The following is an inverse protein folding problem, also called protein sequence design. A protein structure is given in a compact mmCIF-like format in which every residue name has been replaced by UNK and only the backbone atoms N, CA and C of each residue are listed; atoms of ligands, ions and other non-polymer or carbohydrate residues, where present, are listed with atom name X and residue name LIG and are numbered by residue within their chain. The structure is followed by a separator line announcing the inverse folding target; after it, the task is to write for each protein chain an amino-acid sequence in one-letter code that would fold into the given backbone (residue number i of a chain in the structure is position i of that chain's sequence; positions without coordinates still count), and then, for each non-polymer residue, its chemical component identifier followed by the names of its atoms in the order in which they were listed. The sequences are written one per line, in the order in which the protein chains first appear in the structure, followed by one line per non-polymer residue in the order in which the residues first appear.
data_IF_568768796367
#
_entry.id   IF_568768796367
#
_cell.length_a   1.000
_cell.length_b   1.000
_cell.length_c   1.000
_cell.angle_alpha   90.00
_cell.angle_beta   90.00
_cell.angle_gamma   90.00
#
_symmetry.space_group_name_H-M   'P 1'
#
loop_
_entity.id
_entity.type
_entity.pdbx_description
1 polymer ?
#
# COMPACT_ATOMS: atom_id res chain seq x y z
N UNK A 1 17.28 -18.16 -4.92
CA UNK A 1 15.66 -18.27 -5.66
C UNK A 1 15.82 -16.71 -6.80
N UNK A 2 15.22 -16.98 -7.63
CA UNK A 2 15.42 -15.25 -8.49
C UNK A 2 14.25 -14.29 -6.87
N UNK A 3 14.49 -13.14 -7.87
CA UNK A 3 14.04 -11.57 -6.81
C UNK A 3 12.26 -12.07 -7.09
N UNK A 4 11.53 -11.67 -6.28
CA UNK A 4 10.12 -12.42 -6.04
C UNK A 4 9.56 -11.27 -6.83
N UNK A 5 8.81 -11.34 -8.69
CA UNK A 5 8.34 -10.43 -9.46
C UNK A 5 6.67 -10.65 -9.39
N UNK A 6 5.92 -9.85 -8.32
CA UNK A 6 4.51 -10.17 -8.38
C UNK A 6 3.33 -9.29 -9.62
N UNK A 7 4.24 -9.23 -10.67
CA UNK A 7 4.06 -9.26 -12.30
C UNK A 7 3.57 -10.28 -12.97
N UNK A 8 4.17 -11.29 -12.32
CA UNK A 8 4.51 -12.69 -12.93
C UNK A 8 3.50 -13.29 -12.02
N UNK A 9 2.94 -12.91 -10.83
CA UNK A 9 2.17 -13.52 -10.12
C UNK A 9 0.97 -13.46 -10.29
N UNK A 10 0.25 -12.16 -10.58
CA UNK A 10 -0.64 -11.70 -11.51
C UNK A 10 -1.01 -12.24 -12.90
N UNK A 11 -0.09 -13.25 -13.40
CA UNK A 11 -0.16 -13.29 -14.82
C UNK A 11 -0.36 -15.46 -14.61
N UNK A 12 0.28 -15.75 -13.94
CA UNK A 12 0.49 -17.20 -13.58
C UNK A 12 -0.03 -17.70 -11.70
N UNK A 13 -1.17 -17.58 -11.91
CA UNK A 13 -1.94 -18.60 -10.21
C UNK A 13 -0.74 -19.59 -9.82
N UNK A 14 -0.55 -20.43 -10.54
CA UNK A 14 0.75 -21.65 -10.24
C UNK A 14 1.61 -21.26 -9.62
N UNK A 15 2.65 -20.16 -9.86
CA UNK A 15 3.55 -19.81 -9.45
C UNK A 15 3.27 -18.79 -8.32
N UNK A 16 2.10 -18.63 -8.31
CA UNK A 16 1.83 -17.37 -6.85
C UNK A 16 1.29 -18.16 -5.80
N UNK A 17 1.17 -19.38 -5.93
CA UNK A 17 0.34 -20.82 -4.95
C UNK A 17 1.57 -21.31 -4.18
N UNK A 18 3.16 -21.18 -5.35
CA UNK A 18 4.14 -22.09 -4.96
C UNK A 18 5.06 -20.92 -4.37
N UNK A 19 4.83 -19.63 -4.57
CA UNK A 19 5.74 -18.68 -3.49
C UNK A 19 4.77 -18.75 -2.29
N UNK A 20 3.72 -18.30 -2.36
CA UNK A 20 2.51 -18.71 -1.31
C UNK A 20 2.93 -19.49 -0.06
N UNK A 21 3.02 -21.13 -0.55
CA UNK A 21 3.58 -22.22 -0.25
C UNK A 21 4.99 -21.77 0.65
N UNK A 22 5.45 -21.59 0.13
CA UNK A 22 7.04 -20.99 0.75
C UNK A 22 7.11 -20.02 1.80
N UNK A 23 5.88 -18.61 1.71
CA UNK A 23 5.81 -17.73 2.63
C UNK A 23 5.49 -18.55 4.01
N UNK A 24 4.61 -19.34 3.56
CA UNK A 24 3.73 -20.35 4.84
C UNK A 24 4.95 -21.33 5.56
N UNK A 25 6.04 -21.79 4.87
CA UNK A 25 7.03 -22.66 5.08
C UNK A 25 7.76 -22.23 5.60
N UNK A 26 8.18 -21.02 5.36
CA UNK A 26 9.16 -20.10 6.07
C UNK A 26 8.71 -19.76 7.40
N UNK A 27 7.55 -19.27 7.89
CA UNK A 27 6.63 -18.62 8.36
C UNK A 27 6.97 -17.03 8.49
N UNK A 28 6.98 -16.67 7.20
CA UNK A 28 6.69 -15.21 7.07
C UNK A 28 5.04 -15.12 7.02
N UNK A 29 4.34 -15.62 6.62
CA UNK A 29 2.45 -15.79 6.11
C UNK A 29 2.31 -16.84 7.58
N UNK A 30 2.27 -16.84 8.81
CA UNK A 30 1.69 -17.62 9.84
C UNK A 30 0.13 -17.73 10.08
N UNK A 31 -0.15 -18.63 10.13
CA UNK A 31 -1.93 -18.75 10.96
C UNK A 31 -1.42 -17.76 12.42
N UNK A 32 -2.87 -16.98 12.62
CA UNK A 32 -2.83 -15.84 13.48
C UNK A 32 -4.41 -15.69 13.83
N UNK A 33 -4.62 -15.50 14.96
CA UNK A 33 -6.30 -14.69 14.89
C UNK A 33 -6.63 -13.48 13.99
N UNK A 34 -7.78 -13.68 14.03
CA UNK A 34 -8.30 -12.26 13.48
C UNK A 34 -8.45 -10.80 14.15
N UNK A 35 -7.67 -10.44 13.66
CA UNK A 35 -7.10 -8.90 14.27
C UNK A 35 -7.36 -7.79 12.65
N UNK A 36 -8.40 -7.98 11.85
CA UNK A 36 -8.67 -7.23 10.86
C UNK A 36 -8.89 -5.62 11.49
N UNK A 37 -9.87 -5.82 12.75
CA UNK A 37 -10.00 -4.54 13.26
C UNK A 37 -9.10 -3.39 13.81
N UNK A 38 -8.41 -4.07 14.15
CA UNK A 38 -6.88 -3.30 15.04
C UNK A 38 -6.41 -2.75 13.60
N UNK A 39 -5.95 -3.56 12.14
CA UNK A 39 -5.36 -3.06 10.77
C UNK A 39 -6.12 -2.36 10.63
N UNK A 40 -7.58 -2.24 10.74
CA UNK A 40 -8.25 -0.89 10.42
C UNK A 40 -8.71 -0.49 11.23
N UNK A 41 -8.48 0.14 12.32
CA UNK A 41 -7.86 1.09 13.42
C UNK A 41 -6.89 1.95 12.68
N UNK A 42 -5.77 0.96 13.05
CA UNK A 42 -5.02 1.89 12.41
C UNK A 42 -4.49 2.30 10.69
N UNK A 43 -5.32 1.87 9.99
CA UNK A 43 -5.63 1.89 8.67
C UNK A 43 -6.52 3.62 8.68
N UNK A 44 -7.45 3.83 9.23
CA UNK A 44 -8.13 4.91 9.69
C UNK A 44 -7.57 5.82 9.96
N UNK A 45 -6.13 5.63 11.39
CA UNK A 45 -5.61 6.40 11.90
C UNK A 45 -4.45 7.07 11.03
N UNK A 46 -4.22 6.17 9.93
CA UNK A 46 -3.10 7.15 9.12
C UNK A 46 -3.48 7.50 7.95
N UNK A 47 -5.34 7.55 7.29
CA UNK A 47 -5.63 7.92 6.35
C UNK A 47 -6.41 9.42 7.33
N UNK A 48 -6.83 9.21 8.29
CA UNK A 48 -7.56 10.63 9.08
C UNK A 48 -5.80 11.71 9.10
N UNK A 49 -4.76 10.95 9.82
CA UNK A 49 -3.24 11.43 9.71
C UNK A 49 -3.14 12.27 8.53
N UNK A 50 -2.97 11.77 6.97
CA UNK A 50 -2.47 12.12 5.77
C UNK A 50 -3.77 13.26 5.33
N UNK A 51 -4.82 12.57 5.51
CA UNK A 51 -6.39 14.15 5.31
C UNK A 51 -6.09 15.16 5.88
N UNK A 52 -5.81 14.95 7.35
CA UNK A 52 -5.05 15.95 8.20
C UNK A 52 -3.92 17.22 7.52
N UNK A 53 -3.14 16.44 7.35
CA UNK A 53 -1.87 17.28 7.06
C UNK A 53 -1.67 17.65 5.39
N UNK A 54 -2.35 17.06 4.50
CA UNK A 54 -3.13 17.57 3.11
C UNK A 54 -3.95 18.76 3.14
N UNK A 55 -4.97 18.88 4.19
CA UNK A 55 -5.46 20.24 4.24
C UNK A 55 -5.07 21.13 5.14
N UNK A 56 -4.23 20.99 5.94
CA UNK A 56 -3.26 21.89 6.31
C UNK A 56 -2.36 22.61 5.95
N UNK A 57 -2.03 21.85 4.86
CA UNK A 57 -1.11 22.67 3.88
C UNK A 57 -1.40 23.56 3.30
N UNK A 58 -2.80 23.76 3.06
CA UNK A 58 -3.75 24.78 2.23
C UNK A 58 -3.41 25.74 2.66
N UNK A 59 -3.30 25.85 4.49
CA UNK A 59 -3.07 26.84 5.53
C UNK A 59 -1.79 27.41 5.43
N UNK A 60 -1.32 28.19 4.86
CA UNK A 60 -0.02 28.95 5.13
C UNK A 60 0.51 28.91 6.39
N UNK A 61 1.23 28.28 7.12
CA UNK A 61 1.30 28.72 8.37
C UNK A 61 2.85 29.56 8.93
N UNK A 62 3.13 30.64 9.47
CA UNK A 62 4.42 31.69 9.22
C UNK A 62 5.85 30.10 9.70
N UNK A 63 5.37 29.37 10.73
CA UNK A 63 6.37 28.63 11.13
C UNK A 63 6.64 27.60 9.96
N UNK A 64 6.27 27.10 8.32
CA UNK A 64 6.95 26.40 7.47
C UNK A 64 6.88 27.05 6.37
N UNK A 65 6.69 28.50 5.93
CA UNK A 65 6.89 29.20 5.28
C UNK A 65 6.31 29.05 4.00
N UNK A 66 6.65 28.56 3.28
CA UNK A 66 6.80 28.27 1.71
C UNK A 66 7.08 26.44 1.25
N UNK A 67 7.35 26.40 2.44
CA UNK A 67 7.47 24.87 2.69
C UNK A 67 6.48 23.64 2.40
N UNK A 68 6.11 22.76 1.29
CA UNK A 68 5.21 21.98 1.41
C UNK A 68 5.49 20.31 1.54
N UNK A 69 4.89 19.62 2.58
CA UNK A 69 4.95 18.07 3.01
C UNK A 69 3.89 17.21 2.29
N UNK A 70 4.03 17.53 1.13
CA UNK A 70 3.42 16.47 0.13
C UNK A 70 4.07 14.78 -0.28
N UNK A 71 5.34 14.84 0.32
CA UNK A 71 6.21 13.60 -0.21
C UNK A 71 5.79 12.97 1.97
N UNK A 72 5.48 13.70 2.42
CA UNK A 72 4.69 12.80 4.01
C UNK A 72 3.47 12.70 3.79
N UNK A 73 2.86 13.42 3.12
CA UNK A 73 1.35 13.06 2.94
C UNK A 73 1.38 11.47 2.36
N UNK A 74 1.95 11.59 1.04
CA UNK A 74 1.92 10.37 0.29
C UNK A 74 2.95 8.95 0.96
N UNK A 75 3.62 9.03 2.09
CA UNK A 75 4.22 8.15 2.60
C UNK A 75 2.63 7.96 3.89
N UNK A 76 2.37 8.68 4.26
CA UNK A 76 1.33 8.15 5.60
C UNK A 76 0.44 7.99 4.61
N UNK A 77 -0.50 8.11 3.67
CA UNK A 77 -1.63 7.30 2.66
C UNK A 77 -0.88 5.90 2.19
N UNK A 78 0.23 5.88 2.05
CA UNK A 78 1.00 4.10 1.43
C UNK A 78 0.96 3.27 3.08
N UNK A 79 0.95 4.00 3.98
CA UNK A 79 0.73 3.46 5.52
C UNK A 79 -0.13 2.92 5.68
N UNK A 80 -1.30 3.76 5.30
CA UNK A 80 -3.09 3.64 5.40
C UNK A 80 -3.51 2.61 4.27
N UNK A 81 -3.10 2.42 3.22
CA UNK A 81 -3.37 1.07 1.76
C UNK A 81 -2.43 0.30 2.48
N UNK A 82 -1.36 -0.06 3.27
CA UNK A 82 -0.49 -1.11 3.71
C UNK A 82 -1.42 -1.67 4.99
N UNK A 83 -1.91 -0.68 5.48
CA UNK A 83 -2.69 -1.31 6.96
C UNK A 83 -3.99 -2.58 6.32
N UNK A 84 -4.73 -1.75 5.50
CA UNK A 84 -5.56 -1.94 4.76
C UNK A 84 -5.44 -3.43 4.21
N UNK A 85 -4.56 -3.54 3.50
CA UNK A 85 -3.95 -4.80 2.75
C UNK A 85 -3.65 -6.00 3.56
N UNK A 86 -3.10 -5.73 5.24
CA UNK A 86 -2.87 -6.41 6.37
C UNK A 86 -4.11 -7.13 6.32
N UNK A 87 -4.80 -6.13 6.70
CA UNK A 87 -6.74 -6.53 7.36
C UNK A 87 -7.39 -7.42 6.67
N UNK A 88 -7.20 -7.44 5.31
CA UNK A 88 -7.53 -8.47 4.51
C UNK A 88 -7.06 -9.93 4.89
N UNK A 89 -5.24 -9.95 4.81
CA UNK A 89 -4.50 -11.03 5.31
C UNK A 89 -4.97 -11.88 6.82
N UNK A 90 -5.37 -10.57 7.46
CA UNK A 90 -5.94 -10.74 9.10
C UNK A 90 -7.16 -11.79 9.35
N UNK A 91 -8.06 -11.18 8.50
CA UNK A 91 -9.42 -11.59 7.88
C UNK A 91 -9.20 -12.91 7.67
N UNK A 92 -8.50 -13.57 6.91
CA UNK A 92 -8.14 -15.12 6.15
C UNK A 92 -7.39 -15.81 7.51
N UNK A 93 -7.69 -15.26 8.90
CA UNK A 93 -6.63 -15.56 9.87
C UNK A 93 -5.13 -15.91 9.44
N UNK A 94 -4.12 -15.00 8.57
CA UNK A 94 -2.67 -14.66 8.46
C UNK A 94 -2.23 -13.71 9.22
N UNK A 95 -0.92 -13.99 9.54
CA UNK A 95 0.37 -12.52 9.51
C UNK A 95 0.99 -12.41 8.93
N UNK A 96 1.09 -10.99 8.15
CA UNK A 96 2.43 -11.42 7.11
C UNK A 96 3.67 -10.73 7.62
N UNK A 97 4.77 -11.34 7.74
CA UNK A 97 6.03 -10.42 8.25
C UNK A 97 6.96 -9.27 7.29
N UNK A 98 6.54 -9.68 5.93
CA UNK A 98 6.72 -9.08 4.95
C UNK A 98 5.67 -8.42 3.83
N UNK A 99 6.35 -7.41 3.23
CA UNK A 99 5.55 -6.83 2.19
C UNK A 99 5.26 -7.61 0.89
N UNK A 100 6.15 -8.74 0.46
CA UNK A 100 6.41 -9.46 -1.30
C UNK A 100 5.03 -10.73 -0.46
N UNK A 101 4.99 -10.91 0.57
CA UNK A 101 3.99 -12.15 1.22
C UNK A 101 2.91 -11.30 1.61
N UNK A 102 2.80 -10.45 1.85
CA UNK A 102 1.68 -9.88 2.15
C UNK A 102 0.78 -9.61 0.74
N UNK A 103 1.52 -8.98 -0.42
CA UNK A 103 1.49 -8.96 -2.03
C UNK A 103 0.65 -10.31 -2.36
N UNK A 104 2.18 -11.30 -2.25
CA UNK A 104 1.22 -12.83 -2.50
C UNK A 104 -0.07 -13.25 -2.14
N UNK A 105 -0.10 -13.12 -1.00
CA UNK A 105 -1.32 -13.36 -0.29
C UNK A 105 -2.56 -12.88 -1.04
N UNK A 106 -2.91 -11.24 -1.00
CA UNK A 106 -3.37 -10.76 -1.90
C UNK A 106 -4.01 -11.12 -3.30
N UNK A 107 -2.67 -11.14 -3.89
CA UNK A 107 -2.74 -11.55 -5.20
C UNK A 107 -3.66 -13.56 -5.15
N UNK A 108 -3.19 -13.98 -4.84
CA UNK A 108 -3.45 -15.73 -4.73
C UNK A 108 -4.91 -15.30 -4.28
N UNK A 109 -4.99 -15.20 -2.91
CA UNK A 109 -6.55 -15.03 -2.27
C UNK A 109 -7.52 -13.87 -3.35
N UNK A 110 -7.53 -12.68 -2.90
CA UNK A 110 -7.89 -12.11 -3.15
C UNK A 110 -8.74 -11.28 -4.48
N UNK A 111 -7.29 -11.37 -5.69
CA UNK A 111 -7.27 -11.49 -6.97
C UNK A 111 -7.41 -12.61 -7.98
N UNK A 112 -6.94 -13.89 -7.72
CA UNK A 112 -7.25 -14.97 -8.24
C UNK A 112 -8.38 -15.86 -7.99
N UNK A 113 -8.84 -15.41 -7.20
CA UNK A 113 -9.56 -16.53 -6.20
C UNK A 113 -10.77 -16.30 -6.04
N UNK A 114 -11.08 -15.13 -5.42
CA UNK A 114 -12.28 -14.42 -5.14
C UNK A 114 -12.53 -13.30 -6.16
N UNK A 115 -11.34 -12.98 -6.87
CA UNK A 115 -11.48 -11.76 -7.95
C UNK A 115 -12.51 -10.29 -7.15
N UNK A 116 -12.14 -10.11 -5.66
CA UNK A 116 -12.28 -9.04 -5.11
C UNK A 116 -11.61 -8.09 -5.35
N UNK A 117 -10.52 -8.64 -5.76
CA UNK A 117 -9.11 -7.32 -5.76
C UNK A 117 -9.00 -7.09 -7.75
N UNK A 118 -8.64 -5.86 -8.12
CA UNK A 118 -8.56 -6.05 -9.58
C UNK A 118 -6.67 -5.47 -9.78
N UNK A 119 -6.62 -5.63 -11.30
CA UNK A 119 -5.39 -5.04 -11.47
C UNK A 119 -4.50 -4.08 -10.62
N UNK A 120 -5.30 -3.11 -10.85
CA UNK A 120 -5.18 -1.54 -10.27
C UNK A 120 -4.78 -1.82 -8.94
N UNK A 121 -5.96 -1.78 -8.09
CA UNK A 121 -5.72 -2.41 -6.54
C UNK A 121 -4.65 -2.60 -6.58
N UNK A 122 -3.96 -4.07 -6.85
CA UNK A 122 -2.49 -4.55 -6.63
C UNK A 122 -1.59 -3.93 -6.57
N UNK A 123 -1.61 -3.33 -7.86
CA UNK A 123 -0.45 -2.22 -8.40
C UNK A 123 -0.63 -0.81 -7.15
N UNK A 124 -1.83 -0.79 -7.05
CA UNK A 124 -1.45 0.34 -5.54
C UNK A 124 -1.26 -0.19 -4.40
N UNK A 125 -0.82 -1.38 -4.07
CA UNK A 125 -0.43 -2.19 -2.78
C UNK A 125 0.70 -2.34 -3.20
N UNK A 126 1.14 -2.81 -4.18
CA UNK A 126 2.59 -2.63 -4.71
C UNK A 126 2.81 -1.51 -4.52
N UNK A 127 2.99 -0.26 -4.79
CA UNK A 127 3.42 0.63 -4.71
C UNK A 127 3.71 1.56 -3.67
N UNK A 128 2.94 1.18 -2.95
CA UNK A 128 2.63 1.31 -1.11
C UNK A 128 3.77 0.58 -0.45
N UNK A 129 4.04 -0.27 -1.04
CA UNK A 129 5.01 -1.38 -0.35
C UNK A 129 6.29 -1.17 -0.77
N UNK A 130 7.03 -0.76 -2.07
CA UNK A 130 8.25 -0.49 -2.65
C UNK A 130 8.60 0.58 -1.93
N UNK A 131 7.95 1.33 -1.27
CA UNK A 131 8.55 2.38 -0.69
C UNK A 131 9.74 1.94 0.84
N UNK A 132 9.13 0.65 1.50
CA UNK A 132 9.83 0.54 2.35
C UNK A 132 10.71 -0.75 2.38
N UNK A 133 10.57 -1.06 0.90
CA UNK A 133 12.24 -1.72 0.45
C UNK A 133 13.03 -0.66 0.27
N UNK A 134 13.86 -0.12 0.99
CA UNK A 134 14.83 0.43 0.64
C UNK A 134 15.87 -0.09 -0.22
N UNK A 135 15.98 -1.13 -1.20
CA UNK A 135 16.39 -1.45 -2.20
C UNK A 135 15.84 -0.97 -3.54
N UNK A 136 14.75 -0.91 -3.54
CA UNK A 136 14.03 -0.20 -5.09
C UNK A 136 14.15 1.32 -4.87
N UNK A 137 15.19 1.63 -4.91
CA UNK A 137 16.23 3.03 -5.49
C UNK A 137 15.77 3.39 -6.93
N UNK A 138 15.02 2.40 -7.98
CA UNK A 138 14.44 2.75 -9.02
C UNK A 138 13.68 4.08 -9.38
N UNK A 139 12.50 3.03 -8.58
CA UNK A 139 10.88 3.91 -8.66
C UNK A 139 11.01 5.18 -8.03
N UNK A 140 11.58 5.22 -6.99
CA UNK A 140 12.30 6.58 -6.14
C UNK A 140 13.44 7.48 -7.21
N UNK A 141 14.03 7.07 -8.40
CA UNK A 141 14.26 7.36 -8.91
C UNK A 141 13.45 8.50 -10.19
N UNK A 142 13.12 7.33 -10.57
CA UNK A 142 12.10 7.75 -11.72
C UNK A 142 10.75 8.97 -11.61
N UNK A 143 10.71 8.78 -9.82
CA UNK A 143 9.69 9.47 -9.17
C UNK A 143 10.82 11.20 -8.96
N UNK A 144 11.93 10.59 -8.78
CA UNK A 144 12.75 11.93 -8.25
C UNK A 144 13.21 12.38 -9.45
N UNK A 145 13.68 11.75 -10.12
CA UNK A 145 13.76 12.40 -12.28
C UNK A 145 12.73 13.20 -12.45
N UNK A 146 11.70 12.53 -12.68
CA UNK A 146 9.94 13.68 -12.89
C UNK A 146 10.28 14.70 -12.07
N UNK A 147 10.66 14.55 -10.53
CA UNK A 147 10.28 15.63 -9.89
C UNK A 147 11.49 16.63 -9.80
N UNK A 148 12.72 16.11 -10.14
CA UNK A 148 13.48 17.19 -10.18
C UNK A 148 13.36 18.09 -11.99
N UNK A 149 12.54 17.62 -13.35
CA UNK A 149 12.48 18.13 -14.35
C UNK A 149 10.95 18.65 -14.37
N UNK A 150 10.30 18.78 -13.27
CA UNK A 150 9.34 20.06 -13.31
C UNK A 150 8.66 20.13 -12.04
N UNK A 151 9.17 21.88 -11.48
CA UNK A 151 9.03 22.50 -10.57
C UNK A 151 8.78 21.64 -9.16
N UNK A 152 8.98 21.58 -9.04
CA UNK A 152 9.22 20.31 -7.13
C UNK A 152 7.63 20.55 -6.59
N UNK A 153 7.41 21.57 -6.29
CA UNK A 153 5.91 21.61 -5.09
C UNK A 153 4.68 21.16 -6.40
N UNK A 154 4.46 21.79 -7.06
CA UNK A 154 3.41 21.32 -8.16
C UNK A 154 2.91 19.63 -8.62
N UNK A 155 4.47 19.02 -8.64
CA UNK A 155 4.11 17.65 -8.94
C UNK A 155 3.64 16.84 -7.90
N UNK A 156 4.41 16.90 -6.56
CA UNK A 156 3.89 15.92 -5.65
C UNK A 156 2.41 17.05 -4.96
N UNK A 157 1.82 17.79 -5.09
CA UNK A 157 0.34 18.27 -4.71
C UNK A 157 -0.38 17.26 -5.55
N UNK A 158 -0.38 17.42 -7.12
CA UNK A 158 -0.54 16.59 -7.79
C UNK A 158 -0.66 15.00 -7.75
N UNK A 159 0.58 14.33 -7.33
CA UNK A 159 0.56 12.72 -6.83
C UNK A 159 -0.04 12.47 -5.62
N UNK A 160 -0.26 13.90 -4.35
CA UNK A 160 -0.83 13.33 -2.82
C UNK A 160 -2.13 13.18 -3.77
N UNK A 161 -2.70 14.30 -4.56
CA UNK A 161 -4.54 14.25 -4.55
C UNK A 161 -4.45 13.03 -5.32
N UNK A 162 -4.00 12.20 -6.13
CA UNK A 162 -4.29 11.24 -6.85
C UNK A 162 -4.18 10.11 -6.03
N UNK A 163 -3.36 10.09 -5.03
CA UNK A 163 -2.77 9.00 -3.96
C UNK A 163 -4.04 8.80 -3.11
N UNK A 164 -4.07 10.23 -2.83
CA UNK A 164 -5.55 10.46 -1.26
C UNK A 164 -6.89 9.91 -2.16
N UNK A 165 -7.23 9.91 -3.22
CA UNK A 165 -8.73 9.40 -4.30
C UNK A 165 -8.39 8.16 -3.73
N UNK A 166 -7.15 7.25 -4.77
CA UNK A 166 -6.52 5.75 -4.53
C UNK A 166 -6.77 5.22 -3.28
N UNK A 167 -6.34 6.24 -2.06
CA UNK A 167 -6.53 5.61 -0.80
C UNK A 167 -7.77 5.09 -0.18
N UNK A 168 -8.54 6.93 -0.16
CA UNK A 168 -10.05 6.42 0.32
C UNK A 168 -10.58 5.53 -0.76
N UNK A 169 -10.62 5.13 -2.18
CA UNK A 169 -11.51 4.27 -2.49
C UNK A 169 -10.86 2.99 -2.07
N UNK A 170 -9.79 2.62 -2.14
CA UNK A 170 -9.16 1.08 -2.06
C UNK A 170 -9.75 0.84 -0.49
N UNK A 171 -9.13 1.71 0.68
CA UNK A 171 -9.58 1.47 1.80
C UNK A 171 -11.15 1.70 2.05
N UNK A 172 -12.31 2.12 1.48
CA UNK A 172 -13.25 1.60 1.26
C UNK A 172 -13.69 0.43 0.29
N UNK A 173 -12.94 0.09 -0.45
CA UNK A 173 -13.39 -1.58 -0.98
C UNK A 173 -13.30 -2.20 0.11
N UNK A 174 -11.76 -2.08 0.56
CA UNK A 174 -11.65 -3.01 2.08
C UNK A 174 -12.73 -2.74 2.97
N UNK A 175 -13.31 -2.22 3.72
CA UNK A 175 -13.94 -1.87 4.51
C UNK A 175 -15.10 -2.86 4.12
N UNK A 176 -15.64 -2.27 2.48
CA UNK A 176 -16.57 -3.41 2.15
C UNK A 176 -16.77 -4.90 2.07
N UNK A 177 -15.11 -5.50 1.55
CA UNK A 177 -15.15 -6.75 1.88
C UNK A 177 -15.16 -7.27 3.30
N UNK A 178 -15.23 -6.33 4.11
CA UNK A 178 -14.44 -6.91 5.70
C UNK A 178 -15.95 -6.97 6.37
N UNK A 179 -17.11 -6.06 5.96
CA UNK A 179 -18.58 -5.84 6.39
C UNK A 179 -18.16 -5.08 7.17
N UNK A 180 -16.99 -3.86 7.26
CA UNK A 180 -17.57 -2.72 7.83
C UNK A 180 -17.49 -1.12 7.15
#
# INVERSE_FOLDING_TARGET
MKKPDWRVWLKNKKECELWLDNYIKKEILRKSLDESKLYLKRTNHNLNLANWIFEKQKEKTEIFKEEAFYDWVINVYYYAIYHAALALVSKEGYVSKNHSATLCFLIYHHFHLEKALDKEDVELVASSLAKEDIETLGFSKELRERACYDIHESFEQKLAVQIREKAINFINKIKLLLEE
#
